data_IF_884800116103
#
_entry.id   IF_884800116103
#
_cell.length_a   1.000
_cell.length_b   1.000
_cell.length_c   1.000
_cell.angle_alpha   90.00
_cell.angle_beta   90.00
_cell.angle_gamma   90.00
#
_symmetry.space_group_name_H-M   'P 1'
#
loop_
_entity.id
_entity.type
_entity.pdbx_description
1 polymer ?
#
# COMPACT_ATOMS: atom_id res chain seq x y z
N UNK A 1 11.37 -28.02 15.07
CA UNK A 1 11.71 -26.63 15.98
C UNK A 1 10.81 -25.73 16.17
N UNK A 2 11.02 -25.14 17.42
CA UNK A 2 10.11 -24.04 17.35
C UNK A 2 10.43 -22.63 16.25
N UNK A 3 9.31 -22.03 15.55
CA UNK A 3 10.55 -21.16 14.64
C UNK A 3 10.15 -19.82 15.66
N UNK A 4 11.92 -19.10 16.04
CA UNK A 4 11.16 -18.41 16.33
C UNK A 4 11.50 -16.70 15.48
N UNK A 5 11.26 -15.79 16.39
CA UNK A 5 11.34 -14.19 15.81
C UNK A 5 12.52 -13.69 16.55
N UNK A 6 13.11 -12.47 16.13
CA UNK A 6 13.64 -11.59 16.27
C UNK A 6 13.40 -11.28 18.01
N UNK A 7 13.84 -10.37 19.00
CA UNK A 7 13.99 -10.61 19.95
C UNK A 7 13.18 -8.85 20.20
N UNK A 8 13.64 -8.18 18.86
CA UNK A 8 13.60 -6.79 18.46
C UNK A 8 12.38 -6.82 17.40
N UNK A 9 11.37 -7.96 17.15
CA UNK A 9 10.97 -7.90 16.34
C UNK A 9 9.78 -6.77 16.69
N UNK A 10 8.69 -5.83 15.72
CA UNK A 10 7.68 -5.17 16.34
C UNK A 10 6.70 -5.70 15.54
N UNK A 11 5.31 -5.77 16.69
CA UNK A 11 4.37 -6.56 16.52
C UNK A 11 3.85 -5.42 16.12
N UNK A 12 2.58 -5.19 15.46
CA UNK A 12 1.76 -3.47 15.55
C UNK A 12 0.70 -4.45 14.47
N UNK A 13 -0.26 -3.32 13.97
CA UNK A 13 -1.43 -3.29 13.18
C UNK A 13 -0.77 -1.99 12.44
N UNK A 14 -1.81 -1.86 11.82
CA UNK A 14 -2.16 -0.43 10.22
C UNK A 14 -3.57 0.05 10.55
N UNK A 15 -3.38 1.52 10.80
CA UNK A 15 -4.72 1.88 10.63
C UNK A 15 -4.32 3.51 9.42
N UNK A 16 -5.98 4.17 8.81
CA UNK A 16 -5.30 5.36 8.29
C UNK A 16 -6.27 6.32 8.21
N UNK A 17 -5.51 7.45 8.13
CA UNK A 17 -6.25 8.73 8.66
C UNK A 17 -8.12 8.78 7.80
N UNK A 18 -8.10 8.75 7.10
CA UNK A 18 -9.53 8.54 6.54
C UNK A 18 -10.04 7.34 6.87
N UNK A 19 -9.59 6.23 7.04
CA UNK A 19 -10.74 4.91 7.22
C UNK A 19 -11.12 4.78 8.57
N UNK A 20 -9.88 5.75 9.81
CA UNK A 20 -10.23 5.33 10.92
C UNK A 20 -10.32 6.40 11.74
N UNK A 21 -10.40 8.00 11.58
CA UNK A 21 -10.11 9.05 11.98
C UNK A 21 -11.77 9.45 12.28
N UNK A 22 -12.67 9.68 11.17
CA UNK A 22 -13.39 10.52 11.48
C UNK A 22 -13.37 11.98 11.62
N UNK A 23 -13.95 13.12 12.63
CA UNK A 23 -13.72 14.20 12.74
C UNK A 23 -13.66 14.73 11.44
N UNK A 24 -14.62 14.44 10.33
CA UNK A 24 -14.10 14.97 8.77
C UNK A 24 -14.38 16.68 8.90
N UNK A 25 -14.97 16.57 9.45
CA UNK A 25 -15.36 18.66 9.12
C UNK A 25 -14.85 19.38 10.64
N UNK A 26 -13.90 18.67 11.34
CA UNK A 26 -13.58 19.00 12.74
C UNK A 26 -11.87 19.47 12.51
N UNK A 27 -12.11 20.85 13.22
CA UNK A 27 -10.92 21.37 13.47
C UNK A 27 -10.40 22.26 12.11
N UNK A 28 -10.86 22.46 11.22
CA UNK A 28 -10.46 23.06 9.92
C UNK A 28 -10.20 22.27 8.66
N UNK A 29 -10.22 20.59 9.18
CA UNK A 29 -9.52 19.52 8.05
C UNK A 29 -10.39 20.36 6.84
N UNK A 30 -9.61 19.65 5.69
CA UNK A 30 -9.97 20.23 4.46
C UNK A 30 -10.83 18.72 3.64
N UNK A 31 -11.73 19.28 2.94
CA UNK A 31 -12.45 17.97 2.15
C UNK A 31 -11.53 17.14 1.54
N UNK A 32 -11.44 16.11 0.94
CA UNK A 32 -10.50 15.01 0.15
C UNK A 32 -11.13 14.37 -0.89
N UNK A 33 -10.68 13.75 -1.53
CA UNK A 33 -11.76 13.37 -3.11
C UNK A 33 -12.79 12.18 -2.84
N UNK A 34 -12.45 11.56 -1.75
CA UNK A 34 -13.71 10.32 -0.98
C UNK A 34 -14.74 11.03 -0.64
N UNK A 35 -14.62 12.50 0.05
CA UNK A 35 -15.85 12.55 1.01
C UNK A 35 -16.86 13.02 -0.25
N UNK A 36 -16.63 13.28 -1.54
CA UNK A 36 -17.66 13.94 -2.77
C UNK A 36 -17.99 12.66 -3.35
N UNK A 37 -17.09 11.55 -3.28
CA UNK A 37 -17.21 10.10 -4.01
C UNK A 37 -18.40 9.69 -3.53
N UNK A 38 -18.19 9.13 -1.99
CA UNK A 38 -18.75 8.67 -1.07
C UNK A 38 -20.59 9.43 -0.90
N UNK A 39 -20.69 10.68 -0.97
CA UNK A 39 -21.86 11.35 -1.09
C UNK A 39 -22.27 10.97 -2.48
N UNK A 40 -22.19 11.17 -3.20
CA UNK A 40 -22.87 10.91 -4.45
C UNK A 40 -23.12 9.89 -4.99
N UNK A 41 -22.05 8.49 -4.68
CA UNK A 41 -22.04 7.46 -5.40
C UNK A 41 -22.85 6.06 -4.56
N UNK A 42 -22.71 6.28 -2.57
CA UNK A 42 -22.55 5.18 -1.99
C UNK A 42 -23.84 5.64 -0.65
N UNK A 43 -24.00 6.95 -0.29
CA UNK A 43 -25.33 7.89 0.27
C UNK A 43 -24.84 7.00 1.84
N UNK A 44 -23.13 7.18 1.85
CA UNK A 44 -22.63 7.18 3.66
C UNK A 44 -21.09 7.80 3.52
N UNK A 45 -21.04 8.34 4.39
CA UNK A 45 -19.26 8.92 4.69
C UNK A 45 -18.50 8.54 6.14
N UNK A 46 -17.10 8.80 6.09
CA UNK A 46 -16.24 8.47 7.05
C UNK A 46 -16.60 8.64 8.29
N UNK A 47 -17.84 9.16 8.61
CA UNK A 47 -18.47 10.02 10.08
C UNK A 47 -19.17 9.13 10.37
N UNK A 48 -19.51 8.55 11.85
CA UNK A 48 -17.80 8.99 12.70
C UNK A 48 -16.33 7.72 12.41
N UNK A 49 -16.72 7.16 11.07
CA UNK A 49 -15.25 6.10 11.25
C UNK A 49 -15.49 4.93 12.48
N UNK A 50 -14.14 5.03 12.87
CA UNK A 50 -13.45 3.94 14.17
C UNK A 50 -13.00 5.30 14.88
N UNK A 51 -13.81 6.68 14.78
CA UNK A 51 -13.64 7.72 15.73
C UNK A 51 -12.24 7.55 16.64
N UNK A 52 -11.55 7.68 15.64
CA UNK A 52 -9.75 7.17 16.03
C UNK A 52 -9.50 9.06 16.79
N UNK A 53 -9.73 10.08 15.80
CA UNK A 53 -9.39 11.61 16.46
C UNK A 53 -9.77 11.38 17.61
N UNK A 54 -11.21 10.92 17.87
CA UNK A 54 -11.12 11.07 19.48
C UNK A 54 -10.44 9.97 20.66
N UNK A 55 -10.93 8.92 20.27
CA UNK A 55 -10.52 7.19 20.67
C UNK A 55 -8.89 6.97 20.63
N UNK A 56 -7.75 7.90 20.12
CA UNK A 56 -6.50 7.25 20.00
C UNK A 56 -6.18 7.04 21.58
N UNK A 57 -6.58 7.55 22.40
CA UNK A 57 -5.78 7.33 23.52
C UNK A 57 -6.27 6.31 24.64
N UNK A 58 -7.52 5.82 24.17
CA UNK A 58 -7.82 4.86 24.78
C UNK A 58 -7.37 2.90 23.46
N UNK A 59 -7.76 3.38 21.98
CA UNK A 59 -6.75 2.31 21.43
C UNK A 59 -5.66 1.94 21.14
N UNK A 60 -4.91 3.47 21.68
CA UNK A 60 -3.39 2.60 22.17
C UNK A 60 -2.44 2.05 23.62
N UNK A 61 -4.04 2.57 24.47
CA UNK A 61 -3.29 2.00 25.99
C UNK A 61 -4.05 0.71 25.84
N UNK A 62 -5.25 0.21 24.43
CA UNK A 62 -5.35 -1.20 24.50
C UNK A 62 -3.91 -1.79 23.86
N UNK A 63 -3.58 -1.30 22.65
CA UNK A 63 -2.36 -1.62 22.23
C UNK A 63 -1.07 -1.96 22.88
N UNK A 64 -1.08 -1.10 23.83
CA UNK A 64 0.20 -1.17 24.75
C UNK A 64 -0.32 -2.67 25.48
N UNK A 65 -1.31 -2.67 26.47
CA UNK A 65 -2.22 -3.90 27.03
C UNK A 65 -1.65 -5.30 26.46
N UNK A 66 -2.01 -5.12 25.23
CA UNK A 66 -2.06 -6.16 24.27
C UNK A 66 -0.56 -6.85 23.99
N UNK A 67 -0.01 -6.23 24.08
CA UNK A 67 1.82 -6.26 23.72
C UNK A 67 1.88 -5.63 22.13
N UNK A 68 1.18 -4.75 21.79
CA UNK A 68 1.52 -4.30 20.50
C UNK A 68 2.72 -3.08 20.84
N UNK A 69 3.30 -2.94 19.72
CA UNK A 69 4.98 -1.82 20.12
C UNK A 69 5.01 -1.00 18.77
N UNK A 70 4.32 -1.50 18.32
CA UNK A 70 4.27 -0.47 16.54
C UNK A 70 3.09 -0.27 16.26
N UNK A 71 2.46 0.81 15.44
CA UNK A 71 1.50 0.81 14.97
C UNK A 71 1.91 2.02 13.69
N UNK A 72 1.10 1.67 12.49
CA UNK A 72 1.39 2.26 11.34
C UNK A 72 0.19 3.12 11.51
N UNK A 73 0.10 4.61 11.00
CA UNK A 73 -0.29 5.42 11.52
C UNK A 73 -0.94 6.78 10.11
N UNK A 74 -1.13 7.26 9.37
CA UNK A 74 -1.19 8.46 8.28
C UNK A 74 -1.73 9.30 9.34
N UNK A 75 -0.75 10.77 8.33
CA UNK A 75 -1.56 12.23 8.41
C UNK A 75 -2.54 12.08 7.41
N UNK A 76 -3.27 12.85 7.86
CA UNK A 76 -4.65 12.88 7.15
C UNK A 76 -3.62 14.55 6.20
N UNK A 77 -3.16 15.03 4.68
CA UNK A 77 -2.74 15.93 3.95
C UNK A 77 -3.83 17.11 4.38
N UNK A 78 -4.87 17.10 3.69
CA UNK A 78 -5.79 18.01 4.17
C UNK A 78 -6.02 18.22 5.35
N UNK A 79 -5.88 17.54 6.75
CA UNK A 79 -5.52 18.45 8.01
C UNK A 79 -4.51 19.49 8.18
N UNK A 80 -3.37 18.76 7.79
CA UNK A 80 -2.24 19.69 7.38
C UNK A 80 -2.50 20.90 6.60
N UNK A 81 -3.36 20.91 5.59
CA UNK A 81 -2.94 21.49 4.66
C UNK A 81 -4.71 21.64 4.04
N UNK A 82 -5.49 21.78 4.42
CA UNK A 82 -7.02 21.99 4.08
C UNK A 82 -6.89 21.98 2.55
N UNK A 83 -6.23 22.47 1.85
CA UNK A 83 -6.33 22.70 0.56
C UNK A 83 -5.28 22.45 -0.50
N UNK A 84 -4.58 20.88 0.24
CA UNK A 84 -3.43 20.33 -0.21
C UNK A 84 -2.12 21.29 -0.28
N UNK A 85 -2.11 22.99 -0.36
CA UNK A 85 -0.96 23.80 -0.41
C UNK A 85 -1.20 24.90 0.44
N UNK A 86 -0.57 25.63 0.46
CA UNK A 86 -0.70 27.16 1.23
C UNK A 86 -0.98 27.01 2.54
N UNK A 87 -1.50 27.74 3.34
CA UNK A 87 -1.89 27.95 4.96
C UNK A 87 -2.11 26.40 5.15
N UNK A 88 -0.86 26.60 6.51
CA UNK A 88 -1.23 25.62 7.49
C UNK A 88 -2.21 25.84 8.17
N UNK A 89 -3.02 24.29 8.80
CA UNK A 89 -3.91 24.46 10.03
C UNK A 89 -3.13 24.20 11.37
N UNK A 90 -2.97 24.98 11.96
CA UNK A 90 -2.47 24.69 13.62
C UNK A 90 -3.42 23.68 14.21
N UNK A 91 -4.13 23.42 14.05
CA UNK A 91 -5.22 22.70 14.98
C UNK A 91 -5.02 20.97 14.62
N UNK A 92 -4.85 21.09 13.34
CA UNK A 92 -4.23 19.80 12.77
C UNK A 92 -2.89 19.31 13.21
N UNK A 93 -1.94 20.06 13.27
CA UNK A 93 -0.99 20.05 13.65
C UNK A 93 -0.63 19.74 15.29
N UNK A 94 -1.20 20.42 15.81
CA UNK A 94 -1.61 20.28 17.27
C UNK A 94 -2.24 18.62 17.66
N UNK A 95 -3.09 18.03 16.98
CA UNK A 95 -3.59 16.93 16.85
C UNK A 95 -2.67 15.71 16.63
N UNK A 96 -1.57 15.88 15.29
CA UNK A 96 -0.68 14.75 15.59
C UNK A 96 0.30 14.78 16.07
N UNK A 97 0.71 16.18 16.97
CA UNK A 97 1.80 16.06 18.20
C UNK A 97 1.27 15.34 19.42
N UNK A 98 -0.07 15.33 19.51
CA UNK A 98 -1.23 14.97 20.68
C UNK A 98 -0.76 12.86 20.98
N UNK A 99 -1.05 12.94 19.01
CA UNK A 99 -0.99 11.37 19.10
C UNK A 99 0.00 10.94 19.15
N UNK A 100 0.84 11.64 18.56
CA UNK A 100 2.76 11.04 18.40
C UNK A 100 3.41 10.53 19.96
N UNK A 101 2.97 11.99 20.95
CA UNK A 101 3.35 11.83 22.45
C UNK A 101 2.71 10.76 22.81
N UNK A 102 1.09 10.41 22.58
CA UNK A 102 0.25 9.15 23.53
C UNK A 102 0.60 8.04 22.75
N UNK A 103 1.42 8.06 21.51
CA UNK A 103 2.20 6.72 20.94
C UNK A 103 3.77 6.37 21.76
N UNK A 104 4.67 7.58 22.12
CA UNK A 104 5.51 7.27 22.96
C UNK A 104 5.20 7.46 24.30
N UNK A 105 4.18 7.72 24.73
CA UNK A 105 4.01 7.69 26.01
C UNK A 105 3.41 5.78 26.22
N UNK A 106 2.81 5.21 25.60
CA UNK A 106 2.56 3.72 25.95
C UNK A 106 3.21 2.99 25.37
N UNK A 107 4.44 2.80 24.71
CA UNK A 107 5.36 2.61 24.18
C UNK A 107 5.21 2.12 22.82
N UNK A 108 4.47 2.40 22.52
CA UNK A 108 4.08 1.78 20.99
C UNK A 108 4.30 3.13 19.76
N UNK A 109 5.58 2.10 19.16
CA UNK A 109 6.40 3.32 18.15
C UNK A 109 5.27 3.69 16.78
N UNK A 110 5.18 5.26 16.13
CA UNK A 110 4.25 5.28 15.12
C UNK A 110 5.28 5.26 14.17
N UNK A 111 5.25 4.38 13.04
CA UNK A 111 5.42 4.00 11.59
C UNK A 111 4.19 5.29 10.74
N UNK A 112 4.61 6.28 10.30
CA UNK A 112 3.98 7.60 10.04
C UNK A 112 3.81 7.53 8.08
N UNK A 113 2.73 7.47 7.58
CA UNK A 113 2.35 7.35 6.57
C UNK A 113 2.21 9.10 6.00
N UNK A 114 2.59 9.52 4.96
CA UNK A 114 2.11 11.24 4.58
C UNK A 114 1.25 11.10 3.57
N UNK A 115 0.60 9.76 2.64
CA UNK A 115 -0.61 9.75 1.92
C UNK A 115 -1.18 8.34 1.87
N UNK A 116 -2.41 8.19 2.19
CA UNK A 116 -2.97 6.69 2.31
C UNK A 116 -4.15 7.04 1.89
N UNK A 117 -4.37 7.03 0.48
CA UNK A 117 -5.50 7.45 -0.15
C UNK A 117 -6.30 8.81 -0.23
N UNK A 118 -5.87 9.52 0.26
CA UNK A 118 -6.67 11.08 0.89
C UNK A 118 -6.19 11.71 0.18
N UNK A 119 -6.17 12.15 -1.00
CA UNK A 119 -5.95 13.29 -1.58
C UNK A 119 -6.40 14.31 -1.56
N UNK A 120 -5.97 15.58 -1.32
CA UNK A 120 -7.25 16.83 -1.05
C UNK A 120 -8.08 16.87 -2.43
N UNK A 121 -9.08 17.34 -2.03
CA UNK A 121 -10.10 17.03 -3.26
C UNK A 121 -10.32 18.31 -4.42
N UNK A 122 -9.22 19.74 -3.73
CA UNK A 122 -8.70 21.11 -4.26
C UNK A 122 -7.85 19.80 -5.32
N UNK A 123 -6.37 19.13 -5.36
CA UNK A 123 -5.29 18.71 -6.33
C UNK A 123 -6.09 17.55 -6.82
N UNK A 124 -7.32 16.66 -6.29
CA UNK A 124 -7.97 15.34 -6.84
C UNK A 124 -9.08 16.13 -8.07
N UNK A 125 -9.51 17.35 -8.24
CA UNK A 125 -10.43 18.21 -9.01
C UNK A 125 -9.15 18.77 -9.95
N UNK A 126 -7.91 19.20 -9.91
CA UNK A 126 -6.76 19.47 -10.79
C UNK A 126 -6.28 18.21 -11.44
N UNK A 127 -6.79 16.94 -11.14
CA UNK A 127 -6.28 15.85 -11.67
C UNK A 127 -5.32 15.09 -10.99
N UNK A 128 -5.56 15.27 -9.95
CA UNK A 128 -4.53 14.75 -8.88
C UNK A 128 -3.54 14.17 -9.33
N UNK A 129 -2.77 12.98 -9.06
CA UNK A 129 -1.41 12.31 -9.41
C UNK A 129 -0.75 12.40 -10.86
N UNK A 130 -1.92 12.64 -11.53
CA UNK A 130 -2.04 13.35 -13.43
C UNK A 130 -1.49 14.18 -13.67
N UNK A 131 -1.44 15.28 -12.81
CA UNK A 131 -1.18 16.59 -13.19
C UNK A 131 0.22 16.85 -12.00
N UNK A 132 1.17 17.18 -12.66
CA UNK A 132 2.63 17.14 -12.21
C UNK A 132 2.72 17.99 -10.83
N UNK A 133 1.80 19.13 -11.08
CA UNK A 133 1.69 19.66 -9.88
C UNK A 133 1.88 19.17 -8.33
N UNK A 134 0.83 18.05 -8.42
CA UNK A 134 0.63 17.58 -7.31
C UNK A 134 1.65 16.81 -7.09
N UNK A 135 2.95 16.80 -7.87
CA UNK A 135 4.24 16.47 -7.43
C UNK A 135 4.99 16.99 -6.30
N UNK A 136 4.64 18.43 -6.76
CA UNK A 136 5.91 19.45 -6.05
C UNK A 136 4.68 19.81 -5.21
N UNK A 137 3.19 19.77 -4.85
CA UNK A 137 2.54 20.01 -3.59
C UNK A 137 2.52 19.28 -2.50
N UNK A 138 2.90 17.93 -3.01
CA UNK A 138 3.26 16.49 -2.22
C UNK A 138 4.46 16.66 -1.33
N UNK A 139 5.46 17.43 -2.08
CA UNK A 139 7.18 17.67 -1.67
C UNK A 139 7.25 18.35 -0.99
N UNK A 140 6.35 19.75 -0.52
CA UNK A 140 6.12 20.47 0.05
C UNK A 140 5.39 20.56 1.55
N UNK A 141 4.40 19.46 1.54
CA UNK A 141 3.67 18.91 2.12
C UNK A 141 4.90 17.99 3.07
N UNK A 142 5.77 16.82 2.49
CA UNK A 142 6.54 16.13 3.05
C UNK A 142 7.32 16.95 3.74
N UNK A 143 8.26 17.77 3.13
CA UNK A 143 9.14 18.73 3.92
C UNK A 143 8.62 19.49 5.01
N UNK A 144 7.45 20.00 5.01
CA UNK A 144 6.30 20.63 6.06
C UNK A 144 6.33 19.35 7.20
N UNK A 145 6.37 18.10 7.27
CA UNK A 145 5.87 17.06 8.05
C UNK A 145 7.12 16.70 8.75
N UNK A 146 8.30 16.81 7.90
CA UNK A 146 9.73 16.50 7.95
C UNK A 146 10.03 16.97 9.11
N UNK A 147 9.87 18.12 9.17
CA UNK A 147 10.43 19.46 9.62
C UNK A 147 9.74 19.77 11.33
N UNK A 148 8.47 19.49 10.79
CA UNK A 148 7.38 19.88 12.26
C UNK A 148 7.28 18.64 12.82
N UNK A 149 7.66 17.71 12.98
CA UNK A 149 7.24 16.27 13.32
C UNK A 149 9.22 15.53 13.97
N UNK A 150 9.71 16.20 14.35
CA UNK A 150 11.02 15.51 14.42
C UNK A 150 10.97 14.25 15.36
N UNK A 151 10.07 13.78 16.20
CA UNK A 151 10.17 12.82 16.95
C UNK A 151 9.49 11.76 16.75
N UNK A 152 8.93 11.42 15.37
CA UNK A 152 8.63 10.45 14.35
C UNK A 152 9.90 10.00 13.79
N UNK A 153 10.08 8.34 13.88
CA UNK A 153 11.12 7.70 13.29
C UNK A 153 11.18 7.11 12.28
N UNK A 154 10.26 6.67 11.74
CA UNK A 154 9.68 5.45 10.58
C UNK A 154 8.50 7.02 9.29
N UNK A 155 8.97 7.05 8.59
CA UNK A 155 8.47 7.56 7.59
C UNK A 155 7.93 6.87 6.67
N UNK A 156 6.85 7.15 5.88
CA UNK A 156 6.67 6.33 4.54
C UNK A 156 5.58 7.35 3.87
N UNK A 157 6.21 7.18 2.47
CA UNK A 157 5.59 8.72 1.63
C UNK A 157 4.11 8.27 1.44
N UNK A 158 4.29 7.03 0.33
CA UNK A 158 2.48 6.57 -0.11
C UNK A 158 2.42 5.02 0.74
N UNK A 159 1.28 4.57 1.49
CA UNK A 159 0.54 3.69 0.72
C UNK A 159 0.11 2.75 -0.27
N UNK A 160 0.75 2.18 -0.54
CA UNK A 160 0.22 1.20 -2.05
C UNK A 160 -0.15 2.46 -3.26
N UNK A 161 0.93 2.64 -4.27
CA UNK A 161 0.96 3.43 -5.33
C UNK A 161 0.37 2.74 -5.93
N UNK A 162 0.14 1.04 -6.24
CA UNK A 162 -0.41 0.08 -7.20
C UNK A 162 -1.69 0.37 -7.26
N UNK A 163 -2.41 -0.09 -5.78
CA UNK A 163 -3.95 0.05 -5.40
C UNK A 163 -4.59 1.65 -5.51
N UNK A 164 -3.85 2.57 -5.73
CA UNK A 164 -4.26 3.90 -5.59
C UNK A 164 -4.62 3.80 -7.25
N UNK A 165 -3.84 3.87 -8.34
CA UNK A 165 -4.17 4.06 -9.58
C UNK A 165 -4.92 3.19 -10.27
N UNK A 166 -4.94 1.75 -9.82
CA UNK A 166 -5.17 0.69 -10.09
C UNK A 166 -6.89 0.91 -9.72
N UNK A 167 -7.42 1.37 -8.38
CA UNK A 167 -8.60 1.70 -7.97
C UNK A 167 -9.18 3.00 -8.52
N UNK A 168 -8.61 3.73 -8.99
CA UNK A 168 -8.70 5.21 -9.73
C UNK A 168 -8.81 4.92 -10.90
N UNK A 169 -8.23 4.33 -12.14
CA UNK A 169 -8.09 4.33 -13.49
C UNK A 169 -8.46 2.68 -14.16
N UNK A 170 -8.11 1.46 -13.18
CA UNK A 170 -8.94 0.06 -13.83
C UNK A 170 -9.93 -0.21 -13.10
N UNK A 171 -10.09 -0.05 -12.00
CA UNK A 171 -11.34 -1.16 -11.38
C UNK A 171 -12.53 -0.33 -11.12
N UNK A 172 -12.24 1.26 -11.37
CA UNK A 172 -13.07 1.85 -10.65
C UNK A 172 -13.37 2.13 -9.86
N UNK A 173 -13.33 1.65 -8.64
CA UNK A 173 -13.75 2.31 -6.81
C UNK A 173 -13.20 3.12 -5.90
N UNK A 174 -12.14 3.65 -6.73
CA UNK A 174 -11.86 4.98 -5.46
C UNK A 174 -11.85 6.06 -6.84
N UNK A 175 -12.28 7.04 -6.63
CA UNK A 175 -12.59 8.48 -6.96
C UNK A 175 -11.24 8.64 -7.81
N UNK A 176 -11.39 8.92 -9.22
CA UNK A 176 -12.95 9.23 -9.97
C UNK A 176 -13.51 8.16 -10.42
N UNK A 177 -13.44 7.31 -10.04
CA UNK A 177 -13.99 5.95 -10.60
C UNK A 177 -13.86 5.90 -12.40
N UNK A 178 -12.93 6.33 -13.09
CA UNK A 178 -12.70 5.64 -13.96
C UNK A 178 -12.37 4.37 -14.31
N UNK A 179 -12.82 3.54 -15.59
CA UNK A 179 -12.27 2.19 -15.36
C UNK A 179 -11.74 1.69 -16.74
N UNK A 180 -10.42 0.92 -17.30
CA UNK A 180 -9.58 -0.14 -17.85
C UNK A 180 -9.19 1.45 -18.59
N UNK A 181 -8.96 2.39 -18.18
CA UNK A 181 -7.65 3.25 -18.64
C UNK A 181 -6.28 3.09 -18.02
N UNK A 182 -5.69 2.12 -18.89
CA UNK A 182 -4.22 1.63 -18.95
C UNK A 182 -3.34 2.84 -18.66
N UNK A 183 -3.40 3.81 -19.73
CA UNK A 183 -2.70 5.07 -19.60
C UNK A 183 -2.77 5.72 -18.31
N UNK A 184 -3.63 5.84 -17.71
CA UNK A 184 -3.89 6.68 -16.46
C UNK A 184 -3.08 6.09 -15.48
N UNK A 185 -3.63 4.39 -15.15
CA UNK A 185 -3.08 3.78 -14.16
C UNK A 185 -1.43 3.72 -13.85
N UNK A 186 -0.20 3.70 -15.65
CA UNK A 186 0.88 3.83 -15.66
C UNK A 186 1.42 5.26 -15.34
N UNK A 187 0.54 6.19 -15.41
CA UNK A 187 1.00 7.10 -15.14
C UNK A 187 1.03 8.16 -14.34
N UNK A 188 -0.08 7.36 -13.33
CA UNK A 188 -0.31 7.86 -12.23
C UNK A 188 0.56 7.17 -11.60
N UNK A 189 0.70 6.15 -11.26
CA UNK A 189 2.49 4.95 -10.85
C UNK A 189 3.67 5.96 -11.09
N UNK A 190 3.88 6.17 -12.36
CA UNK A 190 5.42 6.88 -12.59
C UNK A 190 4.98 8.12 -11.70
N UNK A 191 4.15 8.89 -12.25
CA UNK A 191 3.83 10.33 -10.81
C UNK A 191 4.16 10.25 -9.74
N UNK A 192 3.70 9.55 -8.80
CA UNK A 192 3.44 9.11 -7.37
C UNK A 192 5.14 8.36 -7.46
N UNK A 193 5.36 7.53 -8.09
CA UNK A 193 7.10 7.29 -7.79
C UNK A 193 7.97 7.98 -7.85
N UNK A 194 7.89 9.19 -8.96
CA UNK A 194 8.78 10.77 -8.86
C UNK A 194 8.48 11.34 -7.40
N UNK A 195 7.28 11.52 -7.16
CA UNK A 195 7.07 12.42 -5.57
C UNK A 195 7.68 11.46 -5.04
N UNK A 196 7.33 9.94 -4.53
CA UNK A 196 8.51 9.12 -3.64
C UNK A 196 9.65 9.68 -3.98
N UNK A 197 10.26 9.41 -5.02
CA UNK A 197 11.97 9.50 -5.40
C UNK A 197 12.24 10.91 -4.60
N UNK A 198 11.61 11.83 -4.91
CA UNK A 198 11.91 13.33 -4.32
C UNK A 198 11.71 13.95 -3.12
N UNK A 199 10.74 12.95 -2.00
CA UNK A 199 10.73 13.52 -0.72
C UNK A 199 11.29 12.49 -0.22
N UNK A 200 12.02 11.42 -0.73
CA UNK A 200 12.75 10.43 -0.36
C UNK A 200 14.39 10.99 -0.10
N UNK A 201 14.58 11.62 -1.37
CA UNK A 201 16.10 12.51 -1.66
C UNK A 201 15.73 14.04 -0.47
N UNK A 202 14.99 14.44 -0.82
CA UNK A 202 15.10 16.06 0.18
C UNK A 202 14.76 15.27 2.01
N UNK A 203 14.18 14.47 2.19
CA UNK A 203 14.53 13.65 3.74
C UNK A 203 16.05 13.56 3.87
N UNK A 204 16.48 12.89 3.04
CA UNK A 204 18.18 12.53 3.35
C UNK A 204 19.32 13.79 3.03
N UNK A 205 19.05 14.90 2.14
CA UNK A 205 19.42 15.47 1.68
C UNK A 205 19.10 16.96 2.72
N UNK A 206 18.17 16.82 3.49
CA UNK A 206 18.16 17.30 4.90
C UNK A 206 18.30 17.25 6.62
N UNK A 207 19.02 16.11 6.26
CA UNK A 207 19.62 15.46 7.03
C UNK A 207 18.52 14.91 8.36
N UNK A 208 17.03 15.01 8.38
CA UNK A 208 16.30 14.76 8.77
C UNK A 208 16.57 13.37 9.71
N UNK A 209 16.19 12.67 11.02
CA UNK A 209 16.84 11.88 12.15
C UNK A 209 14.82 10.67 11.70
N UNK A 210 15.77 9.61 11.53
CA UNK A 210 14.47 8.15 10.89
C UNK A 210 15.19 7.64 9.91
N UNK A 211 14.21 6.51 9.63
CA UNK A 211 14.00 5.81 7.86
C UNK A 211 13.26 6.76 7.70
N UNK A 212 12.95 6.12 6.16
CA UNK A 212 11.98 6.73 5.26
C UNK A 212 12.17 5.76 4.17
N UNK A 213 10.62 5.06 3.85
CA UNK A 213 10.68 4.20 2.90
C UNK A 213 9.32 4.68 2.27
N UNK A 214 8.70 3.08 1.18
CA UNK A 214 7.42 3.29 0.55
C UNK A 214 7.34 2.12 0.75
N UNK A 215 5.65 2.00 1.19
CA UNK A 215 4.40 0.74 1.13
C UNK A 215 4.06 0.36 -0.18
N UNK A 216 4.50 -1.00 -0.47
CA UNK A 216 3.71 -1.65 -2.20
C UNK A 216 2.41 -2.63 -1.37
N UNK A 217 1.47 -3.02 -2.12
CA UNK A 217 0.55 -3.98 -2.15
C UNK A 217 1.54 -4.82 -3.25
N UNK A 218 1.91 -5.69 -2.26
CA UNK A 218 2.88 -6.98 -3.42
C UNK A 218 2.45 -8.25 -3.68
N UNK A 219 0.95 -8.41 -4.36
CA UNK A 219 0.25 -10.09 -4.31
C UNK A 219 1.37 -10.73 -5.75
N UNK A 220 1.77 -12.04 -4.77
CA UNK A 220 2.63 -13.04 -5.93
C UNK A 220 1.51 -13.02 -6.96
N UNK A 221 2.07 -13.19 -8.06
CA UNK A 221 1.55 -13.68 -9.31
C UNK A 221 1.87 -15.05 -9.99
N UNK A 222 1.06 -15.83 -9.81
CA UNK A 222 1.40 -17.54 -10.85
C UNK A 222 0.92 -17.54 -11.79
N UNK A 223 1.06 -18.57 -12.56
CA UNK A 223 0.31 -19.21 -13.85
C UNK A 223 -0.37 -19.55 -13.27
N UNK A 224 -1.70 -19.99 -13.93
CA UNK A 224 -2.88 -21.35 -13.55
C UNK A 224 -1.77 -22.97 -14.05
N UNK A 225 -1.52 -22.79 -14.70
CA UNK A 225 -0.88 -23.66 -15.64
C UNK A 225 0.51 -23.11 -15.95
N UNK A 226 1.24 -23.87 -15.30
CA UNK A 226 3.10 -23.29 -15.84
C UNK A 226 3.70 -23.77 -16.73
N UNK A 227 3.00 -24.83 -17.63
CA UNK A 227 3.46 -25.75 -18.38
C UNK A 227 2.29 -24.97 -19.86
N UNK A 228 1.49 -24.22 -19.50
CA UNK A 228 0.71 -22.92 -20.34
C UNK A 228 1.60 -21.74 -20.95
N UNK A 229 2.06 -21.67 -22.03
CA UNK A 229 3.16 -20.22 -22.43
C UNK A 229 1.74 -18.87 -21.75
N UNK A 230 0.59 -19.28 -22.30
CA UNK A 230 -0.14 -17.94 -22.27
C UNK A 230 -0.60 -17.80 -20.54
N UNK A 231 -0.95 -18.42 -20.09
CA UNK A 231 -0.84 -18.51 -18.56
C UNK A 231 0.15 -17.88 -17.58
N UNK A 232 1.47 -18.57 -18.26
CA UNK A 232 2.78 -17.46 -17.74
C UNK A 232 2.99 -16.10 -18.10
N UNK A 233 2.37 -15.93 -19.36
CA UNK A 233 2.31 -14.55 -19.74
C UNK A 233 1.77 -13.93 -19.31
N UNK A 234 -0.04 -14.26 -18.67
CA UNK A 234 -0.63 -13.52 -18.15
C UNK A 234 -0.26 -12.72 -16.56
N UNK A 235 0.35 -14.20 -15.91
CA UNK A 235 1.04 -14.15 -14.72
C UNK A 235 2.42 -13.02 -14.99
N UNK A 236 2.93 -12.73 -15.90
CA UNK A 236 3.86 -11.95 -16.13
C UNK A 236 3.36 -10.38 -15.83
N UNK A 237 2.46 -10.57 -17.23
CA UNK A 237 1.85 -8.98 -17.68
C UNK A 237 0.83 -8.15 -16.00
N UNK A 238 0.50 -9.40 -15.22
CA UNK A 238 -0.40 -8.84 -13.95
C UNK A 238 0.52 -8.16 -13.28
N UNK A 239 2.32 -9.19 -12.97
CA UNK A 239 3.33 -9.11 -12.25
C UNK A 239 3.37 -7.50 -12.53
N UNK A 240 3.23 -6.84 -13.79
CA UNK A 240 4.16 -5.57 -14.64
C UNK A 240 2.64 -4.85 -13.30
N UNK A 241 2.36 -5.13 -14.02
CA UNK A 241 1.25 -3.82 -13.25
C UNK A 241 0.82 -4.15 -12.16
N UNK A 242 0.99 -4.72 -10.96
CA UNK A 242 1.00 -4.52 -9.24
C UNK A 242 1.92 -4.69 -9.20
N UNK A 243 3.56 -5.13 -9.43
CA UNK A 243 4.31 -5.04 -8.56
C UNK A 243 5.90 -4.56 -9.14
N UNK A 244 5.91 -5.29 -10.75
CA UNK A 244 7.38 -4.97 -11.12
C UNK A 244 7.30 -3.65 -11.49
N UNK A 245 6.50 -2.81 -12.19
CA UNK A 245 6.60 -1.44 -12.59
C UNK A 245 7.13 -0.43 -11.37
N UNK A 246 6.54 -0.70 -9.80
CA UNK A 246 6.84 0.12 -9.21
C UNK A 246 7.94 -0.19 -8.09
N UNK A 247 8.14 -1.52 -8.49
CA UNK A 247 9.64 -2.21 -7.61
C UNK A 247 10.53 -1.68 -8.41
N UNK A 248 10.82 -1.61 -9.96
CA UNK A 248 11.75 -0.84 -10.79
C UNK A 248 11.84 0.36 -10.46
N UNK A 249 11.07 1.18 -10.71
CA UNK A 249 11.21 2.45 -10.12
C UNK A 249 11.83 2.58 -8.79
N UNK A 250 11.50 1.96 -7.86
CA UNK A 250 11.69 1.87 -6.12
C UNK A 250 12.95 1.65 -6.20
N UNK A 251 13.74 0.42 -6.87
CA UNK A 251 15.10 0.01 -6.85
C UNK A 251 16.28 0.32 -7.80
N UNK A 252 15.61 0.27 -8.83
CA UNK A 252 16.10 0.53 -10.26
C UNK A 252 16.48 1.52 -10.58
N UNK A 253 16.19 2.60 -10.20
CA UNK A 253 15.75 3.75 -10.32
C UNK A 253 15.35 4.32 -12.18
N UNK A 254 14.80 3.01 -12.90
CA UNK A 254 13.98 2.89 -13.61
C UNK A 254 13.86 1.60 -14.23
N UNK A 255 12.81 1.68 -15.27
CA UNK A 255 11.66 0.33 -15.65
C UNK A 255 13.15 -0.39 -16.76
N UNK A 256 12.96 -1.61 -16.20
CA UNK A 256 13.41 -2.88 -16.70
C UNK A 256 13.00 -2.95 -18.46
N UNK A 257 13.92 -3.64 -19.12
CA UNK A 257 13.12 -3.68 -20.44
C UNK A 257 12.14 -4.21 -20.62
N UNK A 258 11.98 -5.56 -19.95
CA UNK A 258 10.92 -6.67 -19.55
C UNK A 258 9.59 -5.58 -19.33
N UNK A 259 9.53 -4.89 -18.36
CA UNK A 259 8.69 -4.10 -17.65
C UNK A 259 7.94 -2.90 -18.67
N UNK A 260 8.82 -2.54 -19.65
CA UNK A 260 8.56 -1.86 -20.55
C UNK A 260 8.30 -2.51 -21.79
N UNK A 261 8.44 -3.42 -22.04
CA UNK A 261 8.09 -4.40 -23.19
C UNK A 261 6.56 -4.64 -22.97
N UNK A 262 6.48 -4.82 -21.65
CA UNK A 262 5.07 -5.53 -21.03
C UNK A 262 4.16 -4.38 -21.06
N UNK A 263 4.46 -3.04 -20.61
CA UNK A 263 3.65 -1.87 -20.33
C UNK A 263 2.97 -1.24 -22.02
N UNK A 264 4.27 -1.58 -22.81
CA UNK A 264 4.02 -1.42 -24.03
C UNK A 264 3.21 -1.97 -25.20
N UNK A 265 2.91 -3.42 -24.74
CA UNK A 265 2.02 -4.52 -25.06
C UNK A 265 0.29 -3.74 -24.44
N UNK A 266 0.60 -4.05 -23.50
CA UNK A 266 -0.67 -3.43 -22.57
C UNK A 266 -1.36 -2.40 -23.37
N UNK A 267 -0.13 -0.81 -23.24
CA UNK A 267 -1.01 0.20 -23.91
C UNK A 267 -1.47 0.09 -25.44
N UNK A 268 -0.48 -0.56 -26.08
CA UNK A 268 -1.23 -0.96 -27.60
C UNK A 268 -2.13 -1.79 -27.94
N UNK A 269 -2.65 -2.48 -26.95
CA UNK A 269 -3.33 -3.70 -26.59
C UNK A 269 -5.28 -2.63 -26.63
N UNK A 270 -4.83 -1.52 -25.78
CA UNK A 270 -6.21 -1.00 -24.89
C UNK A 270 -6.13 0.61 -25.30
N UNK A 271 -4.85 1.12 -26.03
CA UNK A 271 -4.51 2.39 -26.54
C UNK A 271 -4.11 2.83 -24.89
N UNK A 272 -3.57 3.98 -25.35
CA UNK A 272 -2.44 5.01 -24.74
C UNK A 272 -0.97 4.99 -24.98
N UNK A 273 -0.09 6.02 -24.23
CA UNK A 273 1.01 6.42 -24.20
C UNK A 273 1.49 6.89 -22.67
N UNK A 274 2.58 5.97 -22.47
CA UNK A 274 3.29 6.72 -20.99
C UNK A 274 4.23 7.84 -21.20
N UNK A 275 3.87 8.59 -20.78
CA UNK A 275 4.96 9.91 -20.68
C UNK A 275 6.12 10.05 -19.54
N UNK A 276 7.29 9.53 -19.66
CA UNK A 276 8.31 9.62 -19.23
C UNK A 276 9.47 10.27 -20.00
N UNK A 277 9.77 11.23 -18.79
CA UNK A 277 10.68 12.18 -19.21
C UNK A 277 12.13 11.97 -18.93
N UNK A 278 13.10 12.48 -19.26
CA UNK A 278 14.78 12.10 -18.91
C UNK A 278 14.95 12.79 -17.54
N UNK A 279 14.56 13.64 -17.31
CA UNK A 279 14.14 14.19 -15.86
C UNK A 279 14.11 13.31 -14.77
N UNK A 280 12.83 12.69 -14.97
CA UNK A 280 12.57 11.89 -13.73
C UNK A 280 12.89 10.57 -13.87
N UNK A 281 13.78 9.98 -14.84
CA UNK A 281 14.93 9.02 -14.69
C UNK A 281 15.72 9.49 -14.00
N UNK A 282 16.51 10.61 -13.83
CA UNK A 282 17.17 11.02 -13.27
C UNK A 282 16.81 11.33 -11.39
N UNK A 283 15.60 12.00 -11.51
CA UNK A 283 14.89 11.83 -10.45
C UNK A 283 14.77 10.34 -9.69
N UNK A 284 14.16 9.46 -10.24
CA UNK A 284 14.40 7.91 -9.38
C UNK A 284 15.99 7.44 -9.61
N UNK A 285 16.48 7.11 -10.23
CA UNK A 285 17.84 7.15 -10.49
C UNK A 285 18.66 7.66 -8.83
N UNK A 286 18.75 8.42 -8.79
CA UNK A 286 18.76 9.79 -7.28
C UNK A 286 18.44 9.12 -5.88
N UNK A 287 17.59 8.41 -5.98
CA UNK A 287 16.74 7.91 -4.58
C UNK A 287 16.72 6.85 -4.77
N UNK A 288 17.10 5.69 -5.44
CA UNK A 288 17.12 3.99 -5.76
C UNK A 288 17.47 3.44 -5.16
N UNK A 289 18.81 4.14 -3.93
CA UNK A 289 19.63 3.56 -2.86
C UNK A 289 19.52 4.11 -1.71
N UNK A 290 18.50 4.99 -1.59
CA UNK A 290 18.59 6.03 -0.25
C UNK A 290 16.66 5.24 0.69
N UNK A 291 15.96 4.53 -0.01
CA UNK A 291 15.53 4.07 0.91
C UNK A 291 16.07 3.07 2.07
N UNK A 292 15.25 3.30 3.48
CA UNK A 292 15.58 2.64 4.43
C UNK A 292 14.83 1.56 4.66
N UNK A 293 13.81 1.36 4.05
CA UNK A 293 13.11 0.07 4.28
C UNK A 293 11.73 -0.11 2.97
N UNK A 294 11.50 -1.03 2.30
CA UNK A 294 10.23 -1.39 1.87
C UNK A 294 9.40 -1.63 3.11
N UNK A 295 8.21 -1.30 2.95
CA UNK A 295 6.73 -1.96 3.39
C UNK A 295 6.34 -2.88 2.37
N UNK A 296 5.90 -4.00 3.02
CA UNK A 296 4.84 -5.10 1.81
C UNK A 296 3.60 -5.36 2.76
N UNK A 297 2.97 -4.96 1.92
CA UNK A 297 0.88 -5.13 2.25
C UNK A 297 1.27 -6.63 1.08
N UNK A 298 0.72 -7.11 2.07
CA UNK A 298 0.39 -8.90 1.68
C UNK A 298 -0.74 -9.46 2.33
N UNK A 299 -1.94 -9.70 1.46
CA UNK A 299 -2.96 -10.66 1.92
C UNK A 299 -3.16 -11.70 1.13
N UNK A 300 -2.96 -11.57 -0.32
CA UNK A 300 -3.12 -12.90 -0.86
C UNK A 300 -2.73 -13.44 -2.09
N UNK A 301 -2.55 -14.05 -2.44
CA UNK A 301 -1.78 -14.18 -3.79
C UNK A 301 -3.17 -14.26 -5.10
N UNK A 302 -2.49 -14.65 -6.23
CA UNK A 302 -3.40 -14.66 -7.34
C UNK A 302 -3.18 -15.69 -8.10
N UNK A 303 -3.49 -16.41 -9.25
CA UNK A 303 -3.37 -17.66 -10.25
C UNK A 303 -4.22 -17.07 -11.16
N UNK A 304 -3.03 -16.90 -12.51
CA UNK A 304 -3.80 -16.28 -13.58
C UNK A 304 -3.54 -17.35 -14.87
N UNK A 305 -4.61 -17.03 -15.93
CA UNK A 305 -4.68 -17.92 -17.23
C UNK A 305 -5.00 -16.90 -17.97
N UNK A 306 -4.47 -17.16 -19.19
CA UNK A 306 -4.59 -16.04 -20.59
C UNK A 306 -5.50 -16.18 -20.79
N UNK A 307 -6.21 -14.49 -21.58
CA UNK A 307 -7.86 -14.45 -21.87
C UNK A 307 -7.61 -13.34 -22.75
N UNK A 308 -8.66 -13.47 -23.95
CA UNK A 308 -8.53 -12.88 -25.47
C UNK A 308 -9.65 -11.74 -25.51
N UNK A 309 -10.52 -11.61 -24.17
CA UNK A 309 -11.77 -11.20 -24.15
C UNK A 309 -11.69 -9.74 -23.83
N UNK A 310 -12.74 -8.99 -23.57
CA UNK A 310 -12.96 -7.73 -23.02
C UNK A 310 -12.85 -7.53 -21.51
N UNK A 311 -12.40 -6.17 -21.09
CA UNK A 311 -12.05 -6.17 -19.41
C UNK A 311 -13.09 -5.97 -18.72
N UNK A 312 -13.32 -6.88 -17.67
CA UNK A 312 -14.51 -7.02 -16.79
C UNK A 312 -14.33 -7.43 -15.61
N UNK A 313 -14.31 -6.22 -14.36
CA UNK A 313 -14.10 -6.46 -13.01
C UNK A 313 -15.13 -6.34 -11.97
N UNK A 314 -15.41 -7.58 -11.51
CA UNK A 314 -16.23 -7.62 -10.41
C UNK A 314 -15.59 -7.93 -9.06
N UNK A 315 -15.65 -7.09 -7.76
CA UNK A 315 -15.44 -7.19 -6.65
C UNK A 315 -16.60 -7.71 -5.94
N UNK A 316 -16.43 -9.02 -5.00
CA UNK A 316 -17.07 -9.40 -4.25
C UNK A 316 -17.60 -8.49 -2.97
N UNK A 317 -18.28 -8.08 -2.67
CA UNK A 317 -18.93 -6.58 -1.63
C UNK A 317 -19.73 -7.16 -0.62
N UNK A 318 -20.32 -8.72 -0.30
CA UNK A 318 -21.00 -9.17 -0.05
C UNK A 318 -20.40 -10.05 0.96
N UNK A 319 -19.23 -10.73 0.80
CA UNK A 319 -18.92 -11.48 1.42
C UNK A 319 -19.61 -13.08 1.10
N UNK A 320 -20.08 -13.16 -0.26
CA UNK A 320 -20.65 -14.35 -0.54
C UNK A 320 -19.39 -14.76 -1.85
N UNK A 321 -18.83 -15.95 -1.44
CA UNK A 321 -17.78 -16.52 -2.03
C UNK A 321 -18.36 -16.90 -3.25
N UNK A 322 -17.24 -17.14 -4.41
CA UNK A 322 -17.46 -16.78 -5.61
C UNK A 322 -18.20 -15.46 -6.53
N UNK A 323 -18.34 -14.42 -5.76
CA UNK A 323 -19.19 -13.23 -6.45
C UNK A 323 -18.24 -12.72 -7.34
N UNK A 324 -16.57 -12.66 -7.36
CA UNK A 324 -15.62 -12.37 -7.78
C UNK A 324 -15.80 -12.65 -9.26
N UNK A 325 -14.83 -11.82 -10.43
CA UNK A 325 -14.24 -11.87 -11.19
C UNK A 325 -13.25 -11.06 -11.60
N UNK A 326 -12.25 -11.12 -12.49
CA UNK A 326 -11.04 -10.45 -12.81
C UNK A 326 -10.71 -10.83 -14.47
N UNK A 327 -10.67 -9.45 -15.32
CA UNK A 327 -10.15 -10.39 -16.52
C UNK A 327 -9.89 -9.03 -17.21
N UNK A 328 -8.68 -8.51 -17.57
CA UNK A 328 -8.08 -8.02 -18.40
C UNK A 328 -8.14 -8.04 -20.23
N UNK A 329 -8.35 -7.54 -21.04
CA UNK A 329 -8.24 -7.79 -22.29
C UNK A 329 -6.27 -7.04 -22.22
N UNK A 330 -5.39 -7.90 -23.53
CA UNK A 330 -4.36 -7.73 -23.73
C UNK A 330 -3.68 -8.14 -22.33
N UNK A 331 -3.87 -8.92 -20.93
CA UNK A 331 -3.62 -9.29 -20.12
C UNK A 331 -3.41 -10.64 -19.89
N UNK A 332 -4.93 -11.18 -18.98
CA UNK A 332 -5.26 -12.56 -18.54
C UNK A 332 -5.94 -12.15 -18.15
N UNK A 333 -6.63 -13.18 -16.86
CA UNK A 333 -7.77 -13.38 -16.22
C UNK A 333 -7.23 -14.02 -15.01
N UNK A 334 -7.76 -13.49 -14.12
CA UNK A 334 -7.68 -14.48 -12.66
C UNK A 334 -8.27 -15.68 -12.29
N UNK A 335 -7.90 -16.79 -11.86
CA UNK A 335 -8.46 -17.58 -11.91
C UNK A 335 -8.75 -17.63 -10.11
N UNK A 336 -10.34 -18.33 -9.98
CA UNK A 336 -10.45 -18.33 -8.38
C UNK A 336 -10.81 -19.59 -8.09
N UNK A 337 -11.03 -20.66 -9.29
CA UNK A 337 -11.05 -22.30 -8.91
C UNK A 337 -9.76 -22.76 -9.22
N UNK A 338 -9.20 -22.92 -7.54
CA UNK A 338 -7.90 -23.04 -7.73
C UNK A 338 -7.58 -24.09 -6.45
N UNK A 339 -7.06 -24.97 -5.79
CA UNK A 339 -6.72 -25.76 -4.47
C UNK A 339 -6.16 -25.17 -3.27
N UNK A 340 -6.73 -23.82 -3.31
CA UNK A 340 -6.00 -23.58 -1.77
C UNK A 340 -7.30 -22.47 -1.27
N UNK A 341 -7.38 -22.83 0.09
CA UNK A 341 -7.94 -21.87 0.88
C UNK A 341 -8.60 -20.34 0.43
N UNK A 342 -9.90 -19.77 0.43
CA UNK A 342 -10.10 -18.44 0.01
C UNK A 342 -11.21 -17.77 1.03
N UNK A 343 -10.78 -16.54 1.48
CA UNK A 343 -11.68 -15.65 2.06
C UNK A 343 -13.37 -15.78 1.62
N UNK A 344 -14.39 -15.14 2.45
CA UNK A 344 -15.34 -14.63 2.17
C UNK A 344 -15.43 -13.81 0.89
N UNK A 345 -14.28 -12.83 1.19
CA UNK A 345 -13.94 -12.15 -0.22
C UNK A 345 -14.03 -12.29 -1.44
N UNK A 346 -13.47 -13.85 -1.85
CA UNK A 346 -12.47 -14.76 -2.47
C UNK A 346 -11.25 -14.37 -2.79
N UNK A 347 -10.59 -14.21 -1.28
CA UNK A 347 -9.00 -13.54 -1.46
C UNK A 347 -8.38 -15.24 -1.11
N UNK A 348 -7.10 -15.24 -1.85
CA UNK A 348 -6.77 -16.51 -1.68
C UNK A 348 -5.71 -16.79 -0.42
N UNK A 349 -5.78 -17.51 0.21
CA UNK A 349 -5.48 -17.68 1.70
C UNK A 349 -3.96 -18.59 1.11
N UNK A 350 -2.56 -18.06 1.06
CA UNK A 350 -1.42 -18.59 0.25
C UNK A 350 -0.31 -18.13 1.01
N UNK A 351 -0.25 -18.35 2.04
CA UNK A 351 1.23 -17.58 2.80
C UNK A 351 2.76 -17.65 2.14
N UNK A 352 2.76 -18.59 1.71
CA UNK A 352 4.35 -19.26 0.74
C UNK A 352 4.08 -18.05 -0.03
N UNK A 353 3.32 -17.23 -1.15
CA UNK A 353 3.10 -16.41 -1.96
C UNK A 353 3.91 -15.48 -1.31
N UNK A 354 3.73 -15.07 0.35
CA UNK A 354 4.47 -13.82 1.00
C UNK A 354 5.92 -14.17 1.07
N UNK A 355 6.25 -15.46 1.13
CA UNK A 355 8.04 -16.05 1.29
C UNK A 355 8.29 -15.46 0.04
N UNK A 356 7.62 -16.70 -0.92
CA UNK A 356 7.99 -16.07 -2.25
C UNK A 356 8.15 -14.31 -3.01
N UNK A 357 7.83 -13.68 -2.44
CA UNK A 357 8.04 -12.04 -2.67
C UNK A 357 9.13 -11.56 -1.86
N UNK A 358 8.78 -12.06 -1.06
CA UNK A 358 10.27 -11.65 0.29
C UNK A 358 11.18 -11.99 -0.46
N UNK A 359 11.85 -13.27 -0.64
CA UNK A 359 12.89 -13.83 -1.54
C UNK A 359 12.79 -13.40 -2.97
N UNK A 360 11.79 -12.61 -3.99
CA UNK A 360 12.12 -12.26 -5.00
C UNK A 360 12.70 -10.54 -5.19
N UNK A 361 12.22 -9.78 -3.70
CA UNK A 361 12.71 -8.80 -3.24
C UNK A 361 14.57 -8.80 -3.22
N UNK A 362 14.70 -9.42 -2.22
CA UNK A 362 16.17 -9.69 -2.54
C UNK A 362 16.75 -10.15 -2.78
N UNK A 363 16.35 -11.28 -4.36
CA UNK A 363 17.19 -11.42 -5.34
C UNK A 363 17.33 -10.63 -6.81
N UNK A 364 16.22 -9.68 -7.10
CA UNK A 364 16.21 -9.19 -8.10
C UNK A 364 16.28 -7.39 -7.74
N UNK A 365 16.27 -7.24 -6.53
CA UNK A 365 16.48 -5.94 -5.71
C UNK A 365 17.64 -5.65 -5.01
N UNK A 366 18.34 -5.59 -5.01
CA UNK A 366 19.61 -6.60 -4.03
C UNK A 366 20.09 -5.01 -3.37
N UNK A 367 19.62 -3.85 -3.43
CA UNK A 367 20.42 -2.91 -2.70
C UNK A 367 18.83 -2.00 -1.93
N UNK A 368 18.27 -3.51 -1.50
CA UNK A 368 16.79 -3.16 -0.86
C UNK A 368 17.62 -3.23 0.54
N UNK A 369 17.41 -2.05 1.99
CA UNK A 369 18.14 -2.56 3.49
C UNK A 369 17.46 -3.28 4.38
N UNK A 370 15.82 -3.12 4.30
CA UNK A 370 14.68 -3.74 5.16
C UNK A 370 13.70 -3.68 4.34
N UNK A 371 13.04 -4.63 5.16
CA UNK A 371 11.59 -4.96 4.88
C UNK A 371 10.75 -5.48 5.88
N UNK A 372 9.47 -4.38 5.62
CA UNK A 372 8.53 -4.23 7.18
C UNK A 372 7.09 -5.04 6.25
N UNK A 373 6.64 -6.10 7.00
CA UNK A 373 5.60 -6.53 6.76
C UNK A 373 4.36 -4.95 7.21
N UNK A 374 4.56 -4.26 6.39
CA UNK A 374 3.20 -3.41 6.89
C UNK A 374 1.85 -3.58 6.88
N UNK A 375 1.02 -4.61 6.59
CA UNK A 375 -0.13 -4.80 6.22
C UNK A 375 0.37 -6.30 5.93
N UNK A 376 -0.83 -7.14 6.93
CA UNK A 376 -1.05 -8.56 6.34
C UNK A 376 -2.46 -8.84 7.21
N UNK A 377 -3.55 -9.49 6.33
CA UNK A 377 -4.96 -9.56 7.21
C UNK A 377 -5.65 -10.28 6.32
N UNK A 378 -7.02 -10.24 6.31
CA UNK A 378 -8.08 -10.71 5.60
C UNK A 378 -9.45 -10.52 6.15
N UNK A 379 -10.29 -10.22 4.87
CA UNK A 379 -11.66 -10.06 5.24
C UNK A 379 -12.16 -11.13 5.60
N UNK A 380 -12.77 -11.40 6.86
CA UNK A 380 -14.06 -13.02 7.14
C UNK A 380 -15.09 -12.31 8.06
N UNK A 381 -16.37 -13.19 7.25
CA UNK A 381 -17.80 -13.00 8.12
C UNK A 381 -17.49 -13.23 9.91
N UNK A 382 -17.94 -11.96 10.50
CA UNK A 382 -17.98 -11.84 11.20
C UNK A 382 -19.47 -12.68 12.02
N UNK A 383 -19.07 -13.69 13.02
CA UNK A 383 -19.96 -14.11 13.90
C UNK A 383 -19.82 -13.45 15.11
N UNK A 384 -20.93 -12.67 15.55
CA UNK A 384 -20.92 -12.10 16.93
C UNK A 384 -22.04 -13.28 18.03
N UNK A 385 -21.91 -13.33 19.08
CA UNK A 385 -21.80 -14.59 20.03
C UNK A 385 -22.66 -13.77 21.24
N UNK A 386 -23.85 -13.35 20.97
CA UNK A 386 -24.27 -12.68 22.01
C UNK A 386 -24.46 -12.70 23.65
N UNK A 387 -24.63 -14.41 23.57
CA UNK A 387 -24.44 -15.26 25.06
C UNK A 387 -22.77 -14.85 25.52
N UNK A 388 -21.80 -14.94 25.17
CA UNK A 388 -20.14 -14.51 25.07
C UNK A 388 -19.69 -13.25 24.66
N UNK A 389 -20.61 -12.49 24.68
CA UNK A 389 -20.14 -11.02 23.91
C UNK A 389 -18.71 -10.93 22.70
N UNK A 390 -18.40 -11.58 22.32
CA UNK A 390 -17.40 -12.10 21.15
C UNK A 390 -17.65 -12.46 20.16
N UNK A 391 -16.71 -12.46 19.48
CA UNK A 391 -16.70 -13.17 17.92
C UNK A 391 -15.21 -14.65 18.30
N UNK A 392 -15.55 -15.38 17.62
CA UNK A 392 -14.08 -16.52 18.06
C UNK A 392 -13.80 -16.25 16.58
N UNK A 393 -12.41 -15.83 16.59
CA UNK A 393 -11.70 -15.40 15.60
C UNK A 393 -10.44 -16.57 15.01
N UNK A 394 -10.83 -17.95 14.75
CA UNK A 394 -10.18 -18.67 14.81
C UNK A 394 -9.80 -18.83 13.17
N UNK A 395 -10.30 -18.01 12.03
CA UNK A 395 -10.05 -18.12 11.24
C UNK A 395 -8.90 -16.89 11.09
N UNK A 396 -8.74 -15.54 11.57
CA UNK A 396 -7.92 -14.75 11.15
C UNK A 396 -6.31 -14.95 12.05
N UNK A 397 -6.84 -15.86 13.24
CA UNK A 397 -5.47 -16.56 14.07
C UNK A 397 -4.86 -17.15 13.24
N UNK A 398 -5.76 -18.08 12.73
CA UNK A 398 -4.91 -19.12 11.85
C UNK A 398 -4.12 -18.86 10.80
N UNK A 399 -4.57 -17.94 9.94
CA UNK A 399 -4.09 -17.05 9.04
C UNK A 399 -3.10 -16.17 9.78
N UNK A 400 -3.16 -15.37 10.46
CA UNK A 400 -2.00 -14.69 11.16
C UNK A 400 -0.68 -15.42 11.18
N UNK A 401 -1.00 -16.69 12.03
CA UNK A 401 0.49 -17.98 12.55
C UNK A 401 1.08 -18.39 10.93
N UNK A 402 -0.02 -18.85 10.44
CA UNK A 402 0.55 -19.04 9.05
C UNK A 402 1.81 -18.55 8.46
N UNK A 403 1.29 -16.54 8.33
CA UNK A 403 2.13 -15.72 7.95
C UNK A 403 3.50 -15.57 8.66
N UNK A 404 3.20 -15.34 10.19
CA UNK A 404 4.29 -15.52 10.89
C UNK A 404 5.64 -16.38 10.58
N UNK A 405 4.68 -18.10 10.64
CA UNK A 405 5.48 -18.92 10.09
C UNK A 405 6.43 -18.84 9.25
N UNK A 406 5.84 -18.48 7.96
CA UNK A 406 6.82 -17.84 6.45
C UNK A 406 7.79 -17.21 6.50
N UNK A 407 7.53 -15.51 7.31
CA UNK A 407 8.09 -14.59 7.79
C UNK A 407 9.62 -15.33 8.73
N UNK A 408 8.96 -15.91 10.03
CA UNK A 408 10.33 -16.57 10.06
C UNK A 408 11.01 -17.40 9.32
N UNK A 409 10.54 -18.05 8.27
CA UNK A 409 11.37 -18.94 7.20
C UNK A 409 11.77 -18.03 6.70
N UNK A 410 11.52 -16.60 6.11
CA UNK A 410 12.46 -15.68 5.51
C UNK A 410 13.33 -15.42 6.32
N UNK A 411 13.52 -14.97 7.14
CA UNK A 411 14.57 -14.59 8.28
C UNK A 411 15.45 -15.53 8.36
N UNK A 412 15.60 -16.77 8.53
CA UNK A 412 16.05 -17.89 9.07
C UNK A 412 17.04 -17.94 7.51
N UNK A 413 16.01 -17.62 6.04
CA UNK A 413 17.02 -18.39 4.88
C UNK A 413 17.65 -17.60 4.39
N UNK A 414 17.33 -16.08 4.85
CA UNK A 414 18.49 -15.04 4.78
C UNK A 414 19.37 -14.78 5.35
N UNK A 415 19.02 -15.07 6.58
CA UNK A 415 20.61 -14.97 7.52
C UNK A 415 21.68 -16.19 7.03
N UNK A 416 20.98 -17.54 6.43
CA UNK A 416 22.11 -18.02 5.82
C UNK A 416 22.43 -17.78 4.38
N UNK A 417 21.87 -16.85 3.82
CA UNK A 417 22.68 -16.31 2.44
C UNK A 417 23.48 -15.48 3.31
N UNK A 418 23.33 -14.75 3.61
CA UNK A 418 24.49 -13.58 4.27
C UNK A 418 25.64 -14.13 4.58
N UNK A 419 25.42 -15.34 5.47
CA UNK A 419 26.61 -16.14 6.31
C UNK A 419 27.78 -16.76 5.04
N UNK A 420 26.74 -17.30 3.74
CA UNK A 420 27.83 -17.88 2.75
C UNK A 420 28.66 -16.71 1.60
N UNK A 421 28.11 -15.87 1.81
CA UNK A 421 28.70 -14.75 1.05
C UNK A 421 30.11 -14.01 1.66
N UNK A 422 30.33 -14.31 2.62
CA UNK A 422 31.37 -13.78 3.36
C UNK A 422 32.16 -14.47 4.04
N UNK A 423 32.41 -15.50 3.45
CA UNK A 423 33.13 -16.86 3.58
C UNK A 423 34.48 -16.83 2.30
#
# INVERSE_FOLDING_TARGET
MTKTLPEDFIFGGATAAYQAEGATNTDGKGRVAWDTYLEENYWYTAEPASDFYNRYPVDLELSEKFGVNGIRISIAWSRIFPNGYGEVNPKGVEYYHKLFAECHKRHVEPFVTLHHFDTPEVLHKDGDFLNRKTIDYFVDYAEYCFKEFPEVKYWTTFNEIGPIGDGQYLVGKFPPGIKYDFEKVFQSHHNMMVAHARAVKLFKDGGYQGEIGVVHALPTKYPFDPSNPEDVRAAELEDIIHNKFILDATYLGKYSRETMEGVQHILSVNGGKLNITDEDYAILDAAKDLNDFLGINYYMSDWMRGYDGESEITHNATGDKGGSKYQLKGVGQREFDVDVPRTDWDWMIYPQGLYDQIMRVVKDYPNYHKIYITENGLGYKDEFIESEKTVHDDARIDYVRQHLNVIADAIKDLSLIHISDGA
#
